data_IF_135967916312
#
_entry.id   IF_135967916312
#
_cell.length_a   1.000
_cell.length_b   1.000
_cell.length_c   1.000
_cell.angle_alpha   90.00
_cell.angle_beta   90.00
_cell.angle_gamma   90.00
#
_symmetry.space_group_name_H-M   'P 1'
#
loop_
_entity.id
_entity.type
_entity.pdbx_description
1 polymer ?
#
# COMPACT_ATOMS: atom_id res chain seq x y z
N UNK A 1 -30.83 9.93 27.08
CA UNK A 1 -30.59 8.70 26.27
C UNK A 1 -30.94 8.15 25.24
N UNK A 2 -30.21 8.35 23.96
CA UNK A 2 -30.59 8.00 22.86
C UNK A 2 -29.31 7.21 22.60
N UNK A 3 -29.63 5.60 21.90
CA UNK A 3 -28.46 5.07 21.16
C UNK A 3 -28.23 5.58 20.15
N UNK A 4 -26.85 5.81 19.92
CA UNK A 4 -26.58 5.76 18.50
C UNK A 4 -26.06 4.36 18.15
N UNK A 5 -26.62 4.24 16.61
CA UNK A 5 -26.41 3.24 16.06
C UNK A 5 -24.74 3.23 15.53
N UNK A 6 -23.60 2.49 15.89
CA UNK A 6 -22.39 2.90 15.36
C UNK A 6 -22.30 1.69 14.37
N UNK A 7 -22.56 1.99 12.54
CA UNK A 7 -22.67 0.99 12.09
C UNK A 7 -20.91 0.68 11.25
N UNK A 8 -20.16 -0.49 12.65
CA UNK A 8 -18.93 -0.85 11.67
C UNK A 8 -18.89 -1.94 10.91
N UNK A 9 -18.34 -1.75 9.56
CA UNK A 9 -17.94 -2.45 8.70
C UNK A 9 -16.21 -2.65 8.39
N UNK A 10 -16.23 -4.02 9.43
CA UNK A 10 -14.44 -4.46 8.44
C UNK A 10 -14.36 -5.10 6.91
N UNK A 11 -15.41 -4.05 6.44
CA UNK A 11 -15.06 -4.54 4.71
C UNK A 11 -15.31 -3.51 3.68
N UNK A 12 -14.13 -3.41 2.79
CA UNK A 12 -14.70 -2.26 1.99
C UNK A 12 -16.10 -2.19 1.54
N UNK A 13 -16.45 -1.51 1.55
CA UNK A 13 -18.11 -1.63 1.02
C UNK A 13 -18.08 -0.59 -0.09
N UNK A 14 -18.04 -0.98 -1.53
CA UNK A 14 -18.68 -0.21 -2.73
C UNK A 14 -19.90 0.21 -2.42
N UNK A 15 -20.36 1.00 -2.34
CA UNK A 15 -21.83 1.75 -2.85
C UNK A 15 -22.85 0.44 -4.05
N UNK A 16 -23.52 0.09 -3.99
CA UNK A 16 -24.56 -0.58 -4.72
C UNK A 16 -24.97 0.53 -6.27
N UNK A 17 -24.77 0.09 -6.71
CA UNK A 17 -24.92 0.77 -8.14
C UNK A 17 -27.21 1.13 -8.18
N UNK A 18 -27.56 1.84 -7.86
CA UNK A 18 -29.05 1.76 -8.63
C UNK A 18 -28.68 2.18 -10.45
N UNK A 19 -29.42 1.73 -10.98
CA UNK A 19 -29.74 1.38 -12.59
C UNK A 19 -30.76 2.36 -12.70
N UNK A 20 -30.84 3.53 -12.65
CA UNK A 20 -31.74 4.53 -13.18
C UNK A 20 -31.67 3.93 -15.53
N UNK A 21 -32.62 3.50 -15.57
CA UNK A 21 -32.91 3.42 -17.14
C UNK A 21 -33.24 4.26 -17.96
N UNK A 22 -32.07 4.78 -18.67
CA UNK A 22 -32.34 5.95 -19.48
C UNK A 22 -32.04 5.10 -21.40
N UNK A 23 -33.45 5.02 -21.73
CA UNK A 23 -32.98 4.62 -23.44
C UNK A 23 -32.19 4.99 -24.43
N UNK A 24 -30.93 4.97 -25.10
CA UNK A 24 -30.33 5.62 -25.73
C UNK A 24 -30.49 4.87 -27.36
N UNK A 25 -30.70 6.04 -28.43
CA UNK A 25 -31.38 5.31 -29.69
C UNK A 25 -29.78 4.91 -30.11
N UNK A 26 -29.79 4.00 -30.70
CA UNK A 26 -28.71 3.60 -31.91
C UNK A 26 -28.91 4.25 -32.75
N UNK A 27 -27.57 4.39 -33.63
CA UNK A 27 -27.38 5.11 -34.87
C UNK A 27 -26.35 4.19 -35.08
N UNK A 28 -26.40 3.48 -36.67
CA UNK A 28 -25.85 2.94 -37.23
C UNK A 28 -25.12 3.44 -38.15
N UNK A 29 -23.57 3.26 -38.46
CA UNK A 29 -23.14 4.01 -39.40
C UNK A 29 -22.45 2.98 -39.77
N UNK A 30 -22.69 2.29 -41.09
CA UNK A 30 -21.88 1.15 -41.62
C UNK A 30 -20.66 2.07 -42.88
N UNK A 31 -19.56 1.15 -42.20
CA UNK A 31 -18.52 1.79 -43.11
C UNK A 31 -17.89 0.29 -43.95
N UNK A 32 -17.74 0.02 -45.05
CA UNK A 32 -17.34 -1.07 -46.03
C UNK A 32 -15.66 -1.06 -46.01
N UNK A 33 -15.16 -2.29 -46.49
CA UNK A 33 -14.06 -2.77 -46.51
C UNK A 33 -13.03 -2.65 -47.32
N UNK A 34 -11.99 -2.28 -46.86
CA UNK A 34 -11.06 -2.03 -48.49
C UNK A 34 -10.10 -3.33 -48.28
N UNK A 35 -9.99 -3.93 -49.82
CA UNK A 35 -8.91 -4.55 -50.21
C UNK A 35 -7.67 -4.65 -50.09
N UNK A 36 -7.04 -4.86 -49.42
CA UNK A 36 -5.19 -4.71 -50.03
C UNK A 36 -4.57 -6.33 -49.86
N UNK A 37 -4.37 -6.13 -51.15
CA UNK A 37 -3.47 -7.23 -52.12
C UNK A 37 -2.02 -7.78 -51.82
N UNK A 38 -1.79 -8.97 -51.70
CA UNK A 38 -0.42 -9.67 -51.32
C UNK A 38 0.18 -9.32 -52.46
N UNK A 39 1.43 -9.16 -52.01
CA UNK A 39 2.60 -9.50 -53.27
C UNK A 39 3.55 -10.12 -52.50
N UNK A 40 3.43 -11.58 -52.56
CA UNK A 40 4.96 -12.46 -52.69
C UNK A 40 6.18 -12.37 -52.96
N UNK A 41 7.28 -12.76 -52.51
CA UNK A 41 8.86 -12.45 -53.04
C UNK A 41 9.22 -13.81 -52.25
N UNK A 42 10.37 -14.65 -53.41
CA UNK A 42 10.72 -16.24 -52.81
C UNK A 42 11.90 -16.01 -52.05
N UNK A 43 11.67 -17.23 -51.30
CA UNK A 43 12.70 -18.08 -50.50
C UNK A 43 13.58 -17.92 -51.52
N UNK A 44 15.09 -17.77 -50.62
CA UNK A 44 16.38 -18.25 -51.56
C UNK A 44 16.75 -19.05 -50.32
N UNK A 45 17.26 -20.32 -50.26
CA UNK A 45 17.94 -21.12 -49.88
C UNK A 45 19.60 -20.90 -50.56
N UNK A 46 20.27 -20.92 -48.98
CA UNK A 46 21.54 -20.76 -48.92
C UNK A 46 22.34 -21.78 -47.68
N UNK A 47 22.66 -23.38 -48.04
CA UNK A 47 23.30 -23.87 -47.40
C UNK A 47 24.70 -23.37 -47.55
N UNK A 48 25.33 -23.10 -46.34
CA UNK A 48 26.78 -23.26 -46.11
C UNK A 48 27.29 -24.43 -44.82
N UNK A 49 28.13 -25.07 -45.04
CA UNK A 49 28.70 -25.95 -43.64
C UNK A 49 29.80 -24.74 -43.57
N UNK A 50 30.13 -24.36 -42.52
CA UNK A 50 31.25 -24.00 -41.46
C UNK A 50 31.71 -24.67 -40.39
N UNK A 51 32.11 -25.63 -40.15
CA UNK A 51 33.19 -26.50 -39.29
C UNK A 51 34.22 -25.35 -38.36
N UNK A 52 34.04 -25.27 -37.58
CA UNK A 52 35.87 -24.19 -36.82
C UNK A 52 34.62 -24.09 -35.40
N UNK A 53 35.57 -24.89 -34.54
CA UNK A 53 35.69 -24.22 -32.73
C UNK A 53 35.00 -23.90 -31.81
N UNK A 54 34.83 -24.41 -31.20
CA UNK A 54 34.02 -24.57 -29.64
C UNK A 54 34.75 -23.63 -29.55
N UNK A 55 34.30 -22.16 -28.85
CA UNK A 55 34.83 -21.52 -28.22
C UNK A 55 33.78 -21.69 -26.78
N UNK A 56 34.40 -22.62 -25.97
CA UNK A 56 33.50 -22.30 -24.60
C UNK A 56 33.82 -21.20 -23.95
N UNK A 57 32.73 -20.05 -24.07
CA UNK A 57 33.03 -19.15 -23.42
C UNK A 57 32.04 -19.37 -21.56
N UNK A 58 33.51 -19.16 -21.17
CA UNK A 58 32.94 -19.28 -19.60
C UNK A 58 31.81 -18.74 -19.49
N UNK A 59 30.46 -19.28 -19.46
CA UNK A 59 29.51 -18.52 -18.78
C UNK A 59 29.70 -18.31 -17.71
N UNK A 60 29.58 -16.75 -17.22
CA UNK A 60 29.28 -15.85 -15.70
C UNK A 60 28.47 -16.73 -15.36
N UNK A 61 28.64 -17.32 -14.41
CA UNK A 61 27.56 -18.67 -13.40
C UNK A 61 26.66 -17.55 -12.84
N UNK A 62 25.67 -16.93 -13.36
CA UNK A 62 24.44 -16.23 -12.91
C UNK A 62 24.10 -16.41 -10.98
N UNK A 63 23.92 -15.10 -10.79
CA UNK A 63 24.26 -15.07 -8.89
C UNK A 63 22.70 -16.57 -9.00
N UNK A 64 22.69 -17.36 -8.10
CA UNK A 64 21.66 -18.25 -7.54
C UNK A 64 20.40 -16.85 -6.97
N UNK A 65 19.05 -17.31 -7.47
CA UNK A 65 18.03 -16.68 -6.71
C UNK A 65 17.94 -16.70 -5.03
N UNK A 66 18.19 -17.80 -4.55
CA UNK A 66 18.76 -17.99 -3.33
C UNK A 66 20.49 -16.09 -2.42
N UNK A 67 20.92 -16.62 -3.80
CA UNK A 67 21.97 -15.49 -3.53
C UNK A 67 22.53 -14.09 -3.57
N UNK A 68 21.01 -13.87 -4.95
CA UNK A 68 20.15 -12.72 -4.60
C UNK A 68 19.40 -12.32 -3.73
N UNK A 69 18.70 -13.15 -3.53
CA UNK A 69 17.90 -12.64 -2.22
C UNK A 69 18.44 -12.62 -0.94
N UNK A 70 19.60 -13.28 -0.45
CA UNK A 70 20.66 -13.06 0.80
C UNK A 70 21.43 -11.59 0.71
N UNK A 71 21.49 -10.88 -1.03
CA UNK A 71 22.03 -9.91 -0.90
C UNK A 71 21.58 -9.12 -0.69
N UNK A 72 20.36 -9.01 -1.10
CA UNK A 72 19.19 -7.85 -1.19
C UNK A 72 18.75 -7.56 0.19
N UNK A 73 18.82 -6.03 0.41
CA UNK A 73 18.04 -5.47 1.22
C UNK A 73 16.65 -5.35 0.70
N UNK A 74 15.71 -6.38 1.44
CA UNK A 74 14.32 -6.72 1.77
C UNK A 74 13.77 -5.30 2.24
N UNK A 75 12.53 -4.67 1.90
CA UNK A 75 12.26 -3.76 2.27
C UNK A 75 10.62 -3.42 2.18
N UNK A 76 9.79 -3.94 3.47
CA UNK A 76 8.38 -4.09 3.51
C UNK A 76 7.84 -2.67 3.82
N UNK A 77 6.48 -2.18 2.98
CA UNK A 77 6.31 -0.85 3.16
C UNK A 77 4.92 -0.70 3.88
N UNK A 78 4.61 -1.95 4.18
CA UNK A 78 3.19 -1.61 5.21
C UNK A 78 2.94 -2.93 5.78
N UNK A 79 3.23 -2.68 7.35
CA UNK A 79 2.46 -4.17 8.01
C UNK A 79 1.33 -3.70 9.18
N UNK A 80 0.20 -4.36 9.28
CA UNK A 80 -0.68 -3.58 11.07
C UNK A 80 -0.41 -4.25 12.26
N UNK A 81 0.78 -4.79 11.88
CA UNK A 81 1.17 -5.46 13.55
C UNK A 81 1.28 -4.79 14.65
N UNK A 82 1.17 -3.25 14.79
CA UNK A 82 1.19 -2.76 15.82
C UNK A 82 -0.19 -2.77 16.14
N UNK A 83 -0.99 -2.95 15.53
CA UNK A 83 -2.80 -3.29 16.13
C UNK A 83 -2.27 -4.51 17.41
N UNK A 84 -2.16 -5.44 16.82
CA UNK A 84 -1.94 -6.94 17.81
C UNK A 84 -1.12 -6.18 18.82
N UNK A 85 0.50 -5.23 19.02
CA UNK A 85 0.95 -4.84 20.27
C UNK A 85 -0.19 -4.82 21.16
N UNK A 86 -1.16 -3.93 21.34
CA UNK A 86 -1.94 -3.17 21.43
C UNK A 86 -3.41 -3.95 22.29
N UNK A 87 -3.96 -4.45 21.45
CA UNK A 87 -5.15 -5.05 21.42
C UNK A 87 -5.05 -6.88 21.75
N UNK A 88 -3.90 -7.18 21.58
CA UNK A 88 -3.45 -8.77 21.77
C UNK A 88 -2.42 -8.82 22.84
N UNK A 89 -1.73 -7.99 23.21
CA UNK A 89 -0.95 -8.18 23.99
C UNK A 89 0.48 -9.09 23.50
N UNK A 90 0.53 -8.70 21.86
CA UNK A 90 1.64 -9.35 21.22
C UNK A 90 2.88 -9.17 20.95
N UNK A 91 3.84 -9.47 21.08
CA UNK A 91 5.26 -9.56 21.34
C UNK A 91 5.71 -10.15 19.76
N UNK A 92 6.68 -8.92 19.47
CA UNK A 92 7.50 -9.36 17.99
C UNK A 92 8.07 -10.67 18.37
N UNK A 93 8.69 -11.31 19.82
CA UNK A 93 9.52 -12.44 19.47
C UNK A 93 8.51 -13.61 19.90
N UNK A 94 7.25 -13.84 19.87
CA UNK A 94 6.96 -14.53 19.97
C UNK A 94 6.36 -15.73 18.63
N UNK A 95 5.21 -16.85 19.14
CA UNK A 95 4.85 -17.26 17.52
C UNK A 95 4.37 -16.08 17.13
N UNK A 96 4.01 -16.47 15.46
CA UNK A 96 2.91 -15.78 15.01
C UNK A 96 1.21 -15.64 15.80
N UNK A 97 1.17 -16.73 16.88
CA UNK A 97 -0.31 -16.84 17.00
C UNK A 97 -1.59 -16.15 16.55
N UNK A 98 -1.83 -16.73 15.43
CA UNK A 98 -2.88 -16.30 14.07
C UNK A 98 -2.34 -15.14 13.16
N UNK A 99 -1.50 -14.54 13.61
CA UNK A 99 -1.00 -13.34 12.27
C UNK A 99 -0.23 -13.54 11.70
N UNK A 100 0.73 -12.67 10.75
CA UNK A 100 1.29 -13.16 9.70
C UNK A 100 2.63 -12.65 10.02
N UNK A 101 3.21 -11.85 11.05
CA UNK A 101 4.35 -11.00 10.95
C UNK A 101 5.32 -11.20 12.76
N UNK A 102 6.71 -11.81 12.49
CA UNK A 102 7.07 -11.62 13.58
C UNK A 102 9.20 -11.16 13.16
N UNK A 103 9.49 -11.42 14.60
CA UNK A 103 11.14 -11.56 14.09
C UNK A 103 11.62 -12.32 13.39
N UNK A 104 11.07 -13.91 13.76
CA UNK A 104 11.35 -15.26 13.47
C UNK A 104 11.22 -15.07 11.93
N UNK A 105 10.29 -14.70 11.30
CA UNK A 105 9.69 -14.64 9.59
C UNK A 105 10.57 -13.70 9.28
N UNK A 106 10.43 -12.74 9.71
CA UNK A 106 11.36 -11.47 9.38
C UNK A 106 12.78 -11.80 8.78
N UNK A 107 13.47 -12.57 10.13
CA UNK A 107 14.35 -13.21 9.72
C UNK A 107 14.54 -14.18 8.70
N UNK A 108 14.12 -15.01 8.49
CA UNK A 108 14.04 -16.11 7.56
C UNK A 108 13.32 -15.62 6.29
N UNK A 109 12.80 -14.45 6.05
CA UNK A 109 12.61 -13.86 4.89
C UNK A 109 13.59 -12.82 4.39
N UNK A 110 15.07 -12.81 5.47
CA UNK A 110 15.74 -11.93 5.27
C UNK A 110 15.35 -10.25 4.94
N UNK A 111 14.14 -10.06 5.67
CA UNK A 111 13.54 -8.74 5.33
C UNK A 111 14.56 -7.39 6.62
N UNK A 112 14.90 -6.94 5.84
CA UNK A 112 15.82 -5.65 6.35
C UNK A 112 15.50 -4.49 7.03
N UNK A 113 14.08 -4.07 6.31
CA UNK A 113 13.22 -3.04 7.05
C UNK A 113 11.80 -3.48 6.64
N UNK A 114 11.37 -2.77 7.61
CA UNK A 114 9.45 -2.86 8.07
C UNK A 114 9.04 -1.55 8.26
N UNK A 115 8.21 -1.31 7.37
CA UNK A 115 7.17 0.04 8.00
C UNK A 115 5.85 -0.39 9.00
N UNK A 116 6.15 -0.41 9.84
CA UNK A 116 4.92 -0.25 10.76
C UNK A 116 3.74 0.52 10.87
N UNK A 117 2.57 -0.12 10.27
CA UNK A 117 1.71 0.79 9.99
C UNK A 117 0.81 1.64 11.44
N UNK A 118 0.89 2.76 11.55
CA UNK A 118 0.08 3.32 12.49
C UNK A 118 -1.00 3.98 12.32
N UNK A 119 -2.33 2.55 12.42
CA UNK A 119 -3.59 2.93 11.66
C UNK A 119 -4.53 3.17 12.64
N UNK A 120 -5.60 3.77 12.75
CA UNK A 120 -6.50 4.35 13.72
C UNK A 120 -7.81 4.35 12.95
N UNK A 121 -8.39 3.33 13.59
CA UNK A 121 -9.94 3.11 13.13
C UNK A 121 -10.66 4.15 13.51
N UNK A 122 -11.27 4.87 12.24
CA UNK A 122 -11.99 6.25 12.37
C UNK A 122 -12.97 6.72 13.60
N UNK A 123 -14.09 5.41 13.35
CA UNK A 123 -15.36 5.58 13.98
C UNK A 123 -15.33 4.74 15.94
N UNK A 124 -14.58 4.05 16.18
CA UNK A 124 -13.91 3.86 17.20
C UNK A 124 -12.88 4.65 17.88
N UNK A 125 -12.26 5.54 17.87
CA UNK A 125 -11.39 6.10 18.04
C UNK A 125 -12.11 7.34 17.73
N UNK A 126 -13.53 8.19 16.94
CA UNK A 126 -13.96 9.54 16.94
C UNK A 126 -13.45 10.61 18.15
N UNK A 127 -12.64 11.88 17.95
CA UNK A 127 -12.22 12.64 18.79
C UNK A 127 -10.96 12.19 19.68
N UNK A 128 -10.61 10.76 19.48
CA UNK A 128 -8.98 10.29 20.06
C UNK A 128 -8.52 10.27 18.86
N UNK A 129 -8.41 10.17 17.70
CA UNK A 129 -7.38 9.71 17.06
C UNK A 129 -6.31 10.15 17.28
N UNK A 130 -5.47 11.07 17.50
CA UNK A 130 -4.03 11.61 17.92
C UNK A 130 -3.67 10.55 19.31
N UNK A 131 -4.78 10.36 20.14
CA UNK A 131 -4.28 9.28 21.26
C UNK A 131 -3.94 8.15 20.89
N UNK A 132 -4.49 7.11 20.13
CA UNK A 132 -4.47 5.72 19.31
C UNK A 132 -3.61 6.25 18.70
N UNK A 133 -3.30 6.94 17.54
CA UNK A 133 -2.03 6.99 17.01
C UNK A 133 -0.64 7.04 18.05
N UNK A 134 -0.66 8.36 19.10
CA UNK A 134 0.54 7.75 20.25
C UNK A 134 0.24 6.67 20.92
N UNK A 135 -0.41 5.99 20.94
CA UNK A 135 -0.48 5.03 21.82
C UNK A 135 0.31 3.69 20.82
N UNK A 136 -0.51 3.30 19.74
CA UNK A 136 0.84 2.91 18.71
C UNK A 136 2.36 3.24 18.66
N UNK A 137 2.56 4.63 18.32
CA UNK A 137 3.91 4.82 18.04
C UNK A 137 4.57 4.53 19.04
N UNK A 138 4.31 4.43 20.62
CA UNK A 138 4.84 4.26 21.44
C UNK A 138 5.24 2.80 21.57
N UNK A 139 4.38 1.57 21.41
CA UNK A 139 3.90 0.40 21.27
C UNK A 139 4.83 -0.06 20.06
N UNK A 140 5.67 0.65 19.11
CA UNK A 140 6.38 0.24 18.26
C UNK A 140 7.65 0.61 18.60
N UNK A 141 7.93 1.48 19.60
CA UNK A 141 9.21 1.94 20.13
C UNK A 141 9.52 0.93 21.56
N UNK A 142 8.46 0.78 22.23
CA UNK A 142 8.64 -0.64 22.87
C UNK A 142 9.48 -1.76 22.63
N UNK A 143 8.28 -2.17 21.55
CA UNK A 143 9.49 -3.47 20.63
C UNK A 143 10.35 -3.27 20.02
N UNK A 144 10.31 -2.33 19.54
CA UNK A 144 12.51 -1.94 19.28
C UNK A 144 13.31 -1.85 20.44
N UNK A 145 12.51 -1.24 21.48
CA UNK A 145 13.62 -1.03 22.84
C UNK A 145 13.53 -2.18 23.13
N UNK A 146 12.28 -3.12 23.32
CA UNK A 146 12.69 -4.57 23.80
C UNK A 146 13.36 -5.63 23.07
N UNK A 147 13.43 -5.45 21.57
CA UNK A 147 14.56 -6.60 20.58
C UNK A 147 15.92 -5.89 20.21
N UNK A 148 16.40 -5.31 21.17
CA UNK A 148 17.64 -4.28 20.79
C UNK A 148 19.17 -5.11 20.00
N UNK A 149 18.72 -6.56 20.39
CA UNK A 149 19.71 -7.77 19.53
C UNK A 149 19.12 -7.62 18.02
N UNK A 150 18.38 -7.65 17.69
CA UNK A 150 17.58 -8.44 16.41
C UNK A 150 16.97 -7.19 15.38
N UNK A 151 16.14 -5.76 16.28
CA UNK A 151 15.91 -4.87 15.33
C UNK A 151 16.40 -3.13 15.90
N UNK A 152 16.22 -2.42 15.46
CA UNK A 152 16.20 -1.26 15.66
C UNK A 152 15.32 -0.31 14.75
N UNK A 153 14.97 0.69 15.91
CA UNK A 153 13.98 1.76 15.43
C UNK A 153 14.92 2.60 14.68
N UNK A 154 14.88 2.96 13.71
CA UNK A 154 15.34 4.16 12.58
C UNK A 154 14.51 5.07 11.88
N UNK A 155 15.04 6.11 11.57
CA UNK A 155 14.20 7.27 10.80
C UNK A 155 15.00 8.01 9.84
N UNK A 156 16.04 7.42 9.07
CA UNK A 156 16.25 7.42 7.98
C UNK A 156 16.91 6.79 6.65
N UNK A 157 17.13 6.89 5.42
CA UNK A 157 17.74 6.00 4.70
C UNK A 157 19.06 5.40 5.12
N UNK A 158 19.91 6.20 5.65
CA UNK A 158 21.09 5.89 6.15
C UNK A 158 20.63 4.93 7.35
N UNK A 159 20.10 5.19 8.53
CA UNK A 159 19.57 4.10 9.44
C UNK A 159 19.25 2.69 9.02
N UNK A 160 18.43 2.38 7.95
CA UNK A 160 17.98 1.50 7.21
C UNK A 160 19.30 0.77 7.02
N UNK A 161 20.08 1.13 5.89
CA UNK A 161 21.53 0.27 5.48
C UNK A 161 22.26 0.52 6.67
N UNK A 162 22.23 1.06 7.83
CA UNK A 162 23.42 1.22 9.07
C UNK A 162 22.36 -0.56 9.64
N UNK A 163 21.04 -0.46 9.83
CA UNK A 163 20.56 -1.66 10.73
C UNK A 163 21.11 -3.21 9.74
N UNK A 164 20.57 -2.72 8.71
CA UNK A 164 21.02 -3.98 7.53
C UNK A 164 22.41 -4.55 7.67
N UNK A 165 23.56 -3.57 7.46
CA UNK A 165 24.96 -4.33 8.06
C UNK A 165 24.85 -4.94 9.58
N UNK A 166 24.06 -4.58 10.44
CA UNK A 166 24.38 -4.78 11.70
C UNK A 166 23.83 -6.15 12.09
N UNK A 167 22.83 -6.59 10.88
CA UNK A 167 21.88 -7.49 10.77
C UNK A 167 20.70 -7.73 11.72
N UNK A 168 19.99 -6.46 11.63
CA UNK A 168 18.86 -6.13 12.58
C UNK A 168 17.58 -5.53 11.39
N UNK A 169 16.87 -5.90 11.78
CA UNK A 169 15.46 -5.01 11.47
C UNK A 169 15.27 -3.83 11.81
N UNK A 170 15.50 -3.08 10.16
CA UNK A 170 14.82 -1.50 10.77
C UNK A 170 13.80 -1.12 10.41
N UNK A 171 13.37 -1.23 11.78
CA UNK A 171 11.88 -0.53 12.46
C UNK A 171 11.38 0.90 12.11
N UNK A 172 10.71 1.20 10.59
CA UNK A 172 10.22 2.60 10.87
C UNK A 172 8.47 2.67 11.14
N UNK A 173 7.65 3.77 10.87
CA UNK A 173 6.65 4.30 11.21
C UNK A 173 5.93 4.57 9.92
N UNK A 174 4.81 4.26 9.27
CA UNK A 174 4.24 4.94 8.38
C UNK A 174 2.65 5.09 9.38
N UNK A 175 1.73 6.40 9.14
CA UNK A 175 0.72 6.62 9.56
C UNK A 175 0.00 6.15 8.57
N UNK A 176 -1.34 5.45 8.25
CA UNK A 176 -2.40 5.11 7.78
C UNK A 176 -3.58 5.87 8.16
N UNK A 177 -3.74 6.97 7.12
CA UNK A 177 -5.40 7.54 7.86
C UNK A 177 -4.79 9.15 7.80
N UNK A 178 -4.68 9.88 7.12
CA UNK A 178 -5.06 11.35 7.34
C UNK A 178 -5.45 12.08 8.49
N UNK A 179 -6.70 11.58 9.19
CA UNK A 179 -7.76 11.90 10.13
C UNK A 179 -6.94 11.66 11.31
N UNK A 180 -5.61 11.07 11.59
CA UNK A 180 -5.25 10.45 12.62
C UNK A 180 -4.29 12.26 12.72
N UNK A 181 -4.50 13.06 12.04
CA UNK A 181 -3.67 14.41 12.76
C UNK A 181 -4.72 15.63 13.22
N UNK A 182 -5.68 15.17 13.14
CA UNK A 182 -7.18 15.56 13.91
C UNK A 182 -7.15 17.39 13.02
N UNK A 183 -6.98 17.26 11.92
CA UNK A 183 -6.91 18.62 10.88
C UNK A 183 -5.78 19.59 11.31
N UNK A 184 -4.47 19.26 12.01
CA UNK A 184 -3.42 19.79 12.84
C UNK A 184 -1.76 19.55 12.58
N UNK A 185 -1.42 20.87 11.32
CA UNK A 185 -0.25 20.89 11.40
C UNK A 185 0.96 20.54 12.05
N UNK A 186 0.36 20.85 13.28
CA UNK A 186 1.40 20.70 14.93
C UNK A 186 1.44 19.20 15.25
N UNK A 187 0.54 18.51 15.22
CA UNK A 187 0.32 17.05 14.97
C UNK A 187 1.30 15.85 14.07
N UNK A 188 0.82 17.06 13.23
CA UNK A 188 1.70 16.32 11.76
C UNK A 188 3.03 16.44 12.13
N UNK A 189 4.01 17.61 12.71
CA UNK A 189 5.02 17.91 13.25
C UNK A 189 5.34 16.73 14.27
N UNK A 190 4.74 16.56 15.12
CA UNK A 190 4.96 15.81 16.48
C UNK A 190 5.26 14.65 15.87
N UNK A 191 4.33 13.87 15.21
CA UNK A 191 4.59 12.89 14.36
C UNK A 191 5.85 12.35 13.96
N UNK A 192 6.00 13.31 12.57
CA UNK A 192 7.59 13.22 12.29
C UNK A 192 8.84 13.34 13.38
N UNK A 193 8.80 13.93 14.53
CA UNK A 193 9.56 14.29 15.63
C UNK A 193 9.67 12.33 16.06
N UNK A 194 8.63 12.33 16.80
CA UNK A 194 8.72 10.69 17.08
C UNK A 194 8.72 9.80 16.07
N UNK A 195 9.03 9.99 15.13
CA UNK A 195 10.02 8.66 14.18
C UNK A 195 8.79 8.06 13.04
N UNK A 196 7.85 9.11 12.83
CA UNK A 196 6.64 9.16 11.49
C UNK A 196 7.34 9.23 10.48
N UNK A 197 7.76 8.15 9.30
CA UNK A 197 8.41 8.91 8.27
C UNK A 197 7.46 8.52 6.76
N UNK A 198 6.12 7.98 6.83
CA UNK A 198 5.55 8.68 5.46
C UNK A 198 3.93 8.94 6.33
N UNK A 199 3.05 9.58 5.53
CA UNK A 199 1.88 9.35 5.40
C UNK A 199 0.57 9.09 4.53
N UNK A 200 -0.27 7.82 4.62
CA UNK A 200 -1.68 8.20 3.95
C UNK A 200 -2.38 9.23 4.17
N UNK A 201 -2.77 9.72 2.73
CA UNK A 201 -3.64 10.90 2.94
C UNK A 201 -4.87 10.58 3.76
N UNK A 202 -5.41 9.78 2.80
CA UNK A 202 -6.76 9.32 4.00
C UNK A 202 -6.53 7.50 4.07
N UNK A 203 -7.31 7.12 4.81
CA UNK A 203 -8.10 5.47 4.26
C UNK A 203 -8.92 5.44 3.80
N UNK A 204 -9.87 4.19 4.03
CA UNK A 204 -11.03 4.10 3.39
C UNK A 204 -12.44 4.92 3.67
N UNK A 205 -12.05 5.54 4.57
CA UNK A 205 -12.85 7.44 4.60
C UNK A 205 -12.04 8.59 4.21
N UNK A 206 -12.59 9.40 3.99
CA UNK A 206 -12.61 10.84 3.24
C UNK A 206 -12.67 11.50 4.61
N UNK A 207 -11.56 12.11 4.65
CA UNK A 207 -11.73 13.23 6.16
C UNK A 207 -11.72 14.41 5.57
N UNK A 208 -11.20 15.51 6.67
CA UNK A 208 -12.17 17.01 6.19
C UNK A 208 -11.31 17.61 5.26
N UNK A 209 -10.14 17.28 4.27
CA UNK A 209 -9.65 17.60 3.81
C UNK A 209 -8.88 16.93 2.24
N UNK A 210 -8.82 15.78 2.33
CA UNK A 210 -8.46 14.70 1.28
C UNK A 210 -9.40 13.80 1.16
N UNK A 211 -10.08 12.81 -0.20
CA UNK A 211 -11.18 11.97 -0.80
C UNK A 211 -10.55 10.71 -0.90
N UNK A 212 -10.84 9.81 -0.47
CA UNK A 212 -10.48 8.60 -0.51
C UNK A 212 -11.23 7.47 -1.51
N UNK A 213 -10.42 7.07 -1.64
CA UNK A 213 -11.01 5.37 -3.08
C UNK A 213 -12.32 5.08 -2.40
N UNK A 214 -12.26 4.81 -0.86
CA UNK A 214 -13.38 3.98 -0.47
C UNK A 214 -15.14 4.08 -0.35
N UNK A 215 -14.87 5.45 -0.39
CA UNK A 215 -16.09 6.49 0.08
C UNK A 215 -16.37 7.21 -1.13
N UNK A 216 -15.46 7.32 -2.61
CA UNK A 216 -15.78 8.55 -3.60
C UNK A 216 -16.87 8.83 -3.97
N UNK A 217 -17.71 7.75 -4.01
CA UNK A 217 -19.25 7.62 -5.17
C UNK A 217 -20.04 7.75 -3.73
N UNK A 218 -20.08 8.02 -2.82
CA UNK A 218 -20.96 8.07 -1.80
C UNK A 218 -21.22 9.44 -1.32
N UNK A 219 -22.51 9.14 -2.02
CA UNK A 219 -23.22 11.10 -2.03
C UNK A 219 -23.48 11.19 -0.67
N UNK A 220 -23.43 10.52 0.09
CA UNK A 220 -23.38 10.72 2.17
C UNK A 220 -22.46 11.91 2.71
N UNK A 221 -21.34 11.41 1.78
CA UNK A 221 -19.98 12.02 2.50
C UNK A 221 -19.85 13.28 1.97
N UNK A 222 -19.44 14.10 2.61
CA UNK A 222 -18.61 15.37 1.92
C UNK A 222 -17.47 15.60 1.30
N UNK A 223 -17.40 15.52 0.20
CA UNK A 223 -16.02 15.23 -0.69
C UNK A 223 -15.55 16.58 -0.98
N UNK A 224 -14.36 16.49 -1.17
CA UNK A 224 -13.52 18.33 -1.43
C UNK A 224 -13.76 18.67 -2.72
N UNK A 225 -13.92 19.64 -3.49
CA UNK A 225 -13.93 20.06 -4.79
C UNK A 225 -12.67 19.25 -5.34
N UNK A 226 -11.74 19.26 -5.45
CA UNK A 226 -10.66 18.95 -5.94
C UNK A 226 -9.57 17.70 -5.73
N UNK A 227 -10.45 16.72 -4.73
CA UNK A 227 -9.43 15.75 -4.24
C UNK A 227 -8.94 16.21 -2.81
N UNK A 228 -8.25 17.77 -2.92
CA UNK A 228 -7.33 17.81 -1.60
C UNK A 228 -8.00 19.58 -1.50
N UNK A 229 -8.51 19.68 -0.12
CA UNK A 229 -8.84 21.12 0.23
C UNK A 229 -7.55 22.05 0.36
N UNK A 230 -7.41 23.44 0.08
CA UNK A 230 -6.65 24.12 0.45
C UNK A 230 -5.45 24.01 1.42
N UNK A 231 -6.07 23.43 3.00
CA UNK A 231 -5.87 22.53 4.04
C UNK A 231 -4.76 21.32 3.60
N UNK A 232 -5.49 20.14 2.79
CA UNK A 232 -4.29 18.87 2.34
C UNK A 232 -3.76 19.26 1.56
N UNK A 233 -3.61 20.36 0.84
CA UNK A 233 -2.53 21.37 0.20
C UNK A 233 -1.51 21.63 1.40
N UNK A 234 -1.26 22.26 2.15
CA UNK A 234 -0.53 22.74 2.91
C UNK A 234 -0.36 21.61 3.78
N UNK A 235 -0.89 20.11 4.13
CA UNK A 235 -0.60 18.97 4.95
C UNK A 235 0.60 18.34 3.45
N UNK A 236 0.40 18.19 2.73
CA UNK A 236 1.51 18.00 1.20
C UNK A 236 2.47 18.97 1.24
N UNK A 237 2.59 19.84 1.22
CA UNK A 237 3.71 20.99 1.56
C UNK A 237 4.00 20.73 2.44
N UNK A 238 3.62 20.88 3.79
CA UNK A 238 4.46 20.38 5.53
C UNK A 238 5.12 18.65 5.62
N UNK A 239 4.32 17.84 4.88
CA UNK A 239 5.40 16.99 4.57
C UNK A 239 6.56 16.75 3.67
N UNK A 240 6.70 17.38 2.51
CA UNK A 240 7.89 17.44 2.02
C UNK A 240 8.98 18.44 2.70
N UNK A 241 8.42 19.43 3.22
CA UNK A 241 8.90 20.29 3.87
C UNK A 241 9.95 19.59 4.98
N UNK A 242 9.25 18.73 6.01
CA UNK A 242 9.64 17.58 7.15
C UNK A 242 10.73 16.48 6.32
N UNK A 243 10.24 16.08 5.27
CA UNK A 243 10.65 14.70 4.74
C UNK A 243 10.17 13.76 4.92
N UNK A 244 8.80 13.95 5.34
CA UNK A 244 7.96 12.75 5.26
C UNK A 244 7.29 12.10 3.98
N UNK A 245 7.73 10.98 3.65
CA UNK A 245 6.37 10.48 2.01
C UNK A 245 5.88 10.96 2.09
N UNK A 246 5.10 11.54 0.92
CA UNK A 246 3.64 11.34 0.76
C UNK A 246 2.87 10.13 0.44
N UNK A 247 2.60 9.39 0.68
CA UNK A 247 1.77 8.16 0.67
C UNK A 247 0.61 8.36 0.14
N UNK A 248 -0.21 7.89 -1.51
CA UNK A 248 -1.16 8.24 -2.23
C UNK A 248 -1.63 6.56 -2.08
N UNK A 249 -1.41 5.73 -1.32
CA UNK A 249 -2.37 4.54 -0.98
C UNK A 249 -3.74 4.87 -0.61
N UNK A 250 -4.74 4.40 -0.56
CA UNK A 250 -6.18 4.86 -0.24
C UNK A 250 -7.05 5.55 -0.72
N UNK A 251 -5.90 7.02 -1.29
CA UNK A 251 -6.66 8.03 -2.31
C UNK A 251 -7.90 7.88 -3.13
N UNK A 252 -8.49 8.64 -3.40
CA UNK A 252 -9.40 8.51 -4.94
C UNK A 252 -8.97 8.79 -5.82
N UNK A 253 -9.00 8.91 -7.10
CA UNK A 253 -8.11 9.34 -8.35
C UNK A 253 -8.06 10.64 -8.26
N UNK A 254 -8.98 11.38 -8.12
CA UNK A 254 -8.76 13.09 -7.72
C UNK A 254 -7.70 13.38 -6.33
N UNK A 255 -7.86 12.97 -5.70
CA UNK A 255 -6.50 13.29 -4.40
C UNK A 255 -5.30 12.92 -5.07
N UNK A 256 -5.35 11.63 -5.80
CA UNK A 256 -4.17 11.18 -6.44
C UNK A 256 -3.33 12.07 -7.66
N UNK A 257 -3.95 12.88 -8.43
CA UNK A 257 -3.55 13.69 -9.35
C UNK A 257 -3.32 15.46 -9.03
N UNK A 258 -4.21 15.35 -7.75
CA UNK A 258 -4.15 16.73 -7.21
C UNK A 258 -2.42 16.57 -6.30
N UNK A 259 -2.43 15.51 -5.48
CA UNK A 259 -1.31 15.46 -4.90
C UNK A 259 -0.37 15.31 -5.87
N UNK A 260 0.21 15.13 -6.92
CA UNK A 260 1.09 14.58 -7.64
C UNK A 260 1.68 15.85 -8.19
N UNK A 261 0.40 17.09 -8.24
CA UNK A 261 0.64 18.80 -8.77
C UNK A 261 1.19 19.00 -7.87
N UNK A 262 0.96 18.70 -6.22
CA UNK A 262 1.57 19.82 -5.40
C UNK A 262 2.42 19.12 -4.95
N UNK A 263 2.60 17.98 -4.95
CA UNK A 263 4.15 17.09 -3.91
C UNK A 263 5.40 18.12 -5.19
N UNK A 264 6.18 18.11 -4.10
CA UNK A 264 7.50 18.67 -4.62
C UNK A 264 8.94 17.80 -4.40
N UNK A 265 8.30 16.14 -3.89
CA UNK A 265 8.80 15.26 -3.69
C UNK A 265 8.35 14.29 -4.48
N UNK A 266 9.22 13.16 -5.37
CA UNK A 266 8.62 12.12 -5.11
C UNK A 266 7.19 11.45 -3.93
N UNK A 267 6.69 10.77 -4.34
CA UNK A 267 5.30 9.88 -3.62
C UNK A 267 5.43 8.78 -4.04
N UNK A 268 4.81 8.19 -2.95
CA UNK A 268 4.82 6.66 -2.70
C UNK A 268 3.43 6.40 -2.35
N UNK A 269 3.22 4.89 -3.19
CA UNK A 269 1.97 4.00 -3.05
C UNK A 269 2.56 3.26 -2.39
N UNK A 270 2.32 3.02 -0.50
CA UNK A 270 2.99 2.14 0.17
C UNK A 270 2.09 0.87 0.12
N UNK A 271 1.07 0.61 -0.27
CA UNK A 271 0.40 -0.74 -0.16
C UNK A 271 -0.41 -0.81 -1.59
N UNK A 272 -0.83 -0.67 -3.12
CA UNK A 272 -1.42 -0.64 -4.03
C UNK A 272 -1.00 -1.34 -5.24
N UNK A 273 -1.96 -1.60 -6.27
CA UNK A 273 -1.39 -2.70 -7.34
C UNK A 273 -2.19 -2.46 -8.68
N UNK A 274 -2.66 -2.80 -9.43
CA UNK A 274 -2.34 -2.22 -11.08
C UNK A 274 -4.08 -2.93 -11.20
N UNK A 275 -4.93 -2.05 -11.16
CA UNK A 275 -6.24 -1.62 -11.65
C UNK A 275 -6.69 -2.48 -12.92
N UNK A 276 -6.14 -2.44 -13.70
CA UNK A 276 -6.21 -3.16 -15.27
C UNK A 276 -6.22 -4.82 -15.02
N UNK A 277 -4.93 -5.57 -13.43
CA UNK A 277 -5.67 -6.93 -13.66
C UNK A 277 -6.51 -6.92 -12.84
N UNK A 278 -6.98 -6.00 -11.62
CA UNK A 278 -7.94 -5.94 -10.76
C UNK A 278 -8.59 -4.95 -10.47
N UNK A 279 -10.10 -4.87 -10.56
CA UNK A 279 -10.87 -3.53 -10.88
C UNK A 279 -11.13 -2.97 -9.77
N UNK A 280 -10.48 -2.46 -8.75
CA UNK A 280 -10.33 -2.19 -7.41
C UNK A 280 -10.38 -0.72 -7.05
N UNK A 281 -10.82 0.27 -6.80
CA UNK A 281 -10.86 1.75 -6.41
C UNK A 281 -9.35 1.78 -6.10
N UNK A 282 -8.76 0.46 -4.87
CA UNK A 282 -7.43 0.75 -4.46
C UNK A 282 -6.64 0.22 -5.05
N UNK A 283 -6.32 0.24 -6.20
CA UNK A 283 -5.75 0.15 -7.37
C UNK A 283 -5.29 1.09 -8.00
N UNK A 284 -4.49 1.02 -8.69
CA UNK A 284 -4.10 2.42 -9.53
C UNK A 284 -3.86 2.09 -11.66
N UNK A 285 -4.78 3.01 -11.83
CA UNK A 285 -4.61 2.84 -13.21
C UNK A 285 -3.39 2.75 -13.95
N UNK A 286 -3.01 2.25 -15.29
CA UNK A 286 -1.81 2.35 -15.83
C UNK A 286 -1.66 3.57 -16.36
N UNK A 287 -2.35 5.17 -16.31
CA UNK A 287 -2.12 6.25 -16.31
C UNK A 287 -1.80 6.97 -14.68
N UNK A 288 -1.91 6.23 -13.76
CA UNK A 288 -1.22 6.98 -12.63
C UNK A 288 -0.08 6.08 -12.01
N UNK A 289 -0.09 5.19 -12.52
CA UNK A 289 1.81 4.25 -12.56
C UNK A 289 2.29 5.04 -13.44
N UNK A 290 2.10 5.35 -14.55
CA UNK A 290 3.07 6.31 -15.24
C UNK A 290 3.32 7.47 -14.65
N UNK A 291 2.57 8.73 -13.79
CA UNK A 291 2.59 9.32 -13.23
C UNK A 291 3.19 9.50 -12.25
N UNK A 292 3.03 8.25 -11.42
CA UNK A 292 3.44 8.06 -10.02
C UNK A 292 5.30 8.10 -10.54
N UNK A 293 5.62 7.52 -11.92
CA UNK A 293 7.16 7.07 -11.81
C UNK A 293 7.72 8.37 -12.48
N UNK A 294 6.47 9.87 -12.59
CA UNK A 294 6.98 10.73 -13.12
C UNK A 294 7.03 11.94 -12.30
N UNK A 295 6.66 11.42 -10.51
CA UNK A 295 6.39 12.36 -9.49
C UNK A 295 7.73 12.88 -9.25
N UNK A 296 7.07 14.77 -8.14
CA UNK A 296 8.24 14.80 -7.44
C UNK A 296 8.99 16.45 -8.73
N UNK A 297 9.44 16.65 -8.10
CA UNK A 297 10.62 18.19 -9.07
C UNK A 297 11.04 17.79 -10.68
N UNK A 298 11.68 18.95 -11.14
CA UNK A 298 12.51 18.57 -12.75
C UNK A 298 13.60 17.29 -12.54
N UNK A 299 14.02 17.27 -11.48
CA UNK A 299 15.48 16.03 -11.19
C UNK A 299 15.30 15.04 -10.18
N UNK A 300 13.66 15.10 -10.08
CA UNK A 300 13.23 13.45 -9.57
C UNK A 300 13.43 12.58 -10.20
N UNK A 301 13.88 11.07 -9.87
CA UNK A 301 13.36 9.72 -10.48
C UNK A 301 12.34 9.41 -10.43
N UNK A 302 11.51 9.96 -9.65
CA UNK A 302 9.73 9.22 -9.44
C UNK A 302 9.67 8.65 -8.27
N UNK A 303 8.35 8.21 -7.86
CA UNK A 303 7.99 8.00 -6.95
C UNK A 303 8.23 6.24 -7.48
N UNK A 304 7.28 5.23 -6.45
CA UNK A 304 7.57 3.92 -6.09
C UNK A 304 6.01 3.17 -5.82
N UNK A 305 5.39 2.43 -6.49
CA UNK A 305 4.49 1.41 -6.33
C UNK A 305 4.86 0.34 -5.62
N UNK A 306 4.53 0.22 -4.37
CA UNK A 306 4.62 -1.09 -3.51
C UNK A 306 3.18 -2.37 -3.64
N UNK A 307 3.71 -3.01 -4.45
CA UNK A 307 2.60 -3.98 -4.20
C UNK A 307 2.11 -5.02 -3.38
N UNK A 308 0.24 -4.51 -3.00
CA UNK A 308 -0.57 -5.31 -2.07
C UNK A 308 -0.14 -6.93 -2.38
N UNK A 309 -0.49 -7.50 -1.53
CA UNK A 309 -0.90 -8.76 -1.34
C UNK A 309 -1.80 -9.32 -1.12
N UNK A 310 -3.05 -7.91 -0.88
CA UNK A 310 -4.29 -8.43 -0.44
C UNK A 310 -4.87 -9.04 -1.41
N UNK A 311 -5.50 -10.26 -1.63
CA UNK A 311 -5.95 -11.29 -2.40
C UNK A 311 -7.60 -10.56 -3.23
N UNK A 312 -8.12 -9.89 -2.69
CA UNK A 312 -8.88 -8.77 -3.03
C UNK A 312 -8.38 -7.82 -4.41
N UNK A 313 -7.58 -7.38 -4.02
CA UNK A 313 -6.37 -6.37 -4.77
C UNK A 313 -5.40 -7.18 -6.09
N UNK A 314 -5.09 -8.52 -5.99
CA UNK A 314 -4.36 -8.99 -6.69
C UNK A 314 -5.11 -10.04 -7.43
N UNK A 315 -6.21 -10.13 -7.06
CA UNK A 315 -7.34 -11.44 -8.09
C UNK A 315 -8.66 -10.75 -8.38
N UNK A 316 -9.11 -10.49 -9.42
CA UNK A 316 -10.43 -9.95 -10.05
C UNK A 316 -11.48 -11.35 -9.51
N UNK A 317 -10.79 -12.71 -10.21
CA UNK A 317 -11.76 -14.00 -9.75
C UNK A 317 -12.16 -13.82 -8.45
N UNK A 318 -11.26 -13.45 -7.14
CA UNK A 318 -10.97 -13.87 -5.81
C UNK A 318 -12.10 -12.36 -5.94
N UNK A 319 -11.65 -11.35 -5.77
CA UNK A 319 -12.59 -9.89 -5.45
C UNK A 319 -14.22 -10.00 -6.16
N UNK A 320 -14.57 -10.51 -7.33
CA UNK A 320 -15.81 -10.69 -7.74
C UNK A 320 -16.73 -12.14 -6.81
N UNK A 321 -15.85 -12.86 -6.32
CA UNK A 321 -16.04 -14.42 -5.37
C UNK A 321 -16.47 -13.60 -3.68
N UNK A 322 -15.54 -12.41 -3.72
CA UNK A 322 -16.04 -11.73 -2.23
C UNK A 322 -17.08 -10.30 -2.36
N UNK A 323 -17.26 -10.37 -3.56
CA UNK A 323 -18.65 -9.33 -3.34
C UNK A 323 -19.68 -9.98 -3.47
N UNK A 324 -19.66 -11.50 -4.23
CA UNK A 324 -21.06 -12.05 -4.25
C UNK A 324 -21.17 -12.36 -2.60
N UNK A 325 -20.23 -12.50 -1.95
CA UNK A 325 -20.32 -13.06 -0.69
C UNK A 325 -20.97 -12.26 0.34
N UNK A 326 -20.75 -11.11 -0.08
CA UNK A 326 -20.47 -9.62 0.60
C UNK A 326 -22.29 -9.68 1.14
N UNK A 327 -23.75 -9.59 0.99
CA UNK A 327 -25.04 -9.61 1.08
C UNK A 327 -25.10 -10.85 2.17
N UNK A 328 -24.30 -11.88 2.20
CA UNK A 328 -24.70 -13.04 3.02
C UNK A 328 -23.88 -12.91 4.03
N UNK A 329 -22.43 -12.52 4.66
CA UNK A 329 -21.61 -11.61 5.28
C UNK A 329 -22.59 -10.74 6.11
N UNK A 330 -23.00 -9.65 5.57
CA UNK A 330 -23.24 -8.46 6.19
C UNK A 330 -24.48 -9.03 6.85
N UNK A 331 -25.27 -10.17 6.10
CA UNK A 331 -26.50 -10.44 7.06
C UNK A 331 -26.20 -11.31 8.44
N UNK A 332 -24.69 -11.75 8.29
CA UNK A 332 -24.79 -12.92 8.94
C UNK A 332 -23.61 -11.92 10.37
N UNK A 333 -23.28 -10.56 10.07
CA UNK A 333 -22.77 -9.89 11.19
C UNK A 333 -23.77 -9.30 11.89
N UNK A 334 -24.60 -8.78 10.88
CA UNK A 334 -25.65 -8.07 11.65
C UNK A 334 -26.52 -9.21 12.75
N UNK A 335 -26.72 -10.66 12.42
CA UNK A 335 -27.35 -11.71 13.27
C UNK A 335 -26.44 -11.86 14.20
N UNK A 336 -24.89 -11.66 14.60
CA UNK A 336 -24.13 -11.47 15.48
C UNK A 336 -24.41 -10.35 15.95
N UNK A 337 -24.63 -9.04 15.85
CA UNK A 337 -24.99 -7.69 16.74
C UNK A 337 -25.97 -7.88 17.45
N UNK A 338 -26.96 -8.61 16.25
CA UNK A 338 -28.57 -8.67 17.34
C UNK A 338 -28.64 -9.54 18.25
N UNK A 339 -27.84 -11.04 18.13
CA UNK A 339 -27.72 -11.64 19.55
C UNK A 339 -27.30 -11.10 20.28
N UNK A 340 -26.14 -10.57 20.39
CA UNK A 340 -25.04 -10.10 21.49
C UNK A 340 -25.91 -8.77 22.00
N UNK A 341 -26.69 -7.96 21.20
CA UNK A 341 -27.64 -6.84 21.67
C UNK A 341 -29.01 -7.75 22.82
N UNK A 342 -28.86 -8.97 22.00
CA UNK A 342 -30.21 -9.64 22.81
C UNK A 342 -29.97 -9.60 24.33
N UNK A 343 -28.41 -10.42 24.22
CA UNK A 343 -27.62 -10.69 25.21
C UNK A 343 -27.36 -9.48 26.38
N UNK A 344 -27.45 -8.51 26.22
CA UNK A 344 -27.24 -7.03 26.99
C UNK A 344 -25.64 -6.81 26.76
N UNK A 345 -25.25 -7.21 25.35
CA UNK A 345 -23.82 -6.43 25.49
C UNK A 345 -23.71 -5.78 23.74
N UNK A 346 -22.89 -5.65 23.74
CA UNK A 346 -22.15 -5.15 22.23
C UNK A 346 -21.64 -6.09 21.50
N UNK A 347 -21.24 -6.74 20.26
CA UNK A 347 -20.67 -7.59 19.59
C UNK A 347 -19.49 -6.85 19.68
N UNK A 348 -18.39 -7.92 20.15
CA UNK A 348 -16.73 -7.36 19.94
C UNK A 348 -16.16 -7.23 18.55
N UNK A 349 -15.38 -6.62 18.38
CA UNK A 349 -14.33 -6.26 17.37
C UNK A 349 -13.57 -7.72 16.50
N UNK A 350 -13.19 -8.48 18.13
CA UNK A 350 -12.83 -9.90 17.54
C UNK A 350 -13.94 -10.62 17.05
N UNK A 351 -15.10 -10.66 17.52
CA UNK A 351 -15.91 -11.29 16.97
C UNK A 351 -16.61 -11.49 15.69
N UNK A 352 -16.64 -10.12 15.31
CA UNK A 352 -16.97 -9.57 13.94
C UNK A 352 -15.58 -10.22 12.81
N UNK A 353 -14.56 -9.78 13.41
CA UNK A 353 -13.39 -10.02 12.34
C UNK A 353 -13.31 -11.81 12.51
N UNK A 354 -13.97 -12.45 12.84
CA UNK A 354 -12.99 -14.14 13.21
C UNK A 354 -14.59 -14.24 11.96
N UNK A 355 -15.44 -13.51 12.26
CA UNK A 355 -17.10 -14.43 11.53
C UNK A 355 -16.57 -14.07 10.34
N UNK A 356 -16.42 -12.47 9.70
CA UNK A 356 -15.61 -12.13 8.50
C UNK A 356 -14.52 -12.81 7.87
N UNK A 357 -13.45 -13.20 9.21
CA UNK A 357 -13.01 -14.08 7.92
C UNK A 357 -13.32 -15.54 8.14
N UNK A 358 -13.77 -16.25 8.11
CA UNK A 358 -14.67 -17.35 7.84
C UNK A 358 -15.64 -17.07 7.15
N UNK A 359 -15.76 -16.30 6.85
CA UNK A 359 -16.32 -16.13 4.94
C UNK A 359 -15.90 -16.03 4.18
N UNK A 360 -14.16 -15.28 4.67
CA UNK A 360 -13.25 -15.02 3.28
C UNK A 360 -12.44 -16.35 2.68
N UNK A 361 -12.03 -17.25 4.17
CA UNK A 361 -11.65 -18.61 4.40
C UNK A 361 -12.55 -19.68 2.96
N UNK A 362 -14.01 -19.22 3.24
CA UNK A 362 -14.70 -20.23 2.05
C UNK A 362 -14.11 -19.79 0.64
N UNK A 363 -13.68 -18.72 -0.16
CA UNK A 363 -13.11 -18.25 -1.29
C UNK A 363 -11.44 -18.47 -1.32
N UNK A 364 -11.79 -19.88 -2.57
CA UNK A 364 -10.00 -20.13 -2.75
C UNK A 364 -8.85 -18.48 -2.96
N UNK A 365 -7.92 -19.33 -2.13
CA UNK A 365 -6.90 -18.27 -2.36
C UNK A 365 -6.45 -17.70 -3.45
N UNK A 366 -5.95 -17.08 -4.60
CA UNK A 366 -5.62 -16.78 -5.60
C UNK A 366 -3.90 -17.54 -5.56
N UNK A 367 -3.84 -17.69 -6.87
CA UNK A 367 -2.38 -18.75 -6.82
C UNK A 367 -1.55 -17.26 -6.78
N UNK A 368 -0.53 -17.85 -6.09
CA UNK A 368 1.07 -17.31 -6.26
C UNK A 368 1.57 -16.07 -6.96
N UNK A 369 1.41 -16.96 -8.36
CA UNK A 369 1.85 -16.29 -9.68
C UNK A 369 0.92 -14.94 -9.55
N UNK A 370 0.09 -14.84 -9.53
CA UNK A 370 -1.54 -13.43 -9.75
C UNK A 370 -0.20 -11.96 -9.08
N UNK A 371 0.12 -12.35 -7.76
CA UNK A 371 0.95 -11.47 -7.12
C UNK A 371 2.39 -10.95 -7.90
N UNK A 372 2.96 -11.97 -8.45
CA UNK A 372 3.88 -11.54 -9.21
C UNK A 372 3.22 -10.88 -10.74
N UNK A 373 2.35 -11.41 -11.38
CA UNK A 373 1.71 -10.57 -12.35
C UNK A 373 1.71 -9.05 -12.29
N UNK A 374 1.21 -8.77 -10.63
CA UNK A 374 1.20 -7.26 -10.76
C UNK A 374 2.13 -6.69 -10.97
N UNK A 375 3.12 -7.28 -10.16
CA UNK A 375 4.65 -6.96 -10.11
C UNK A 375 5.13 -6.49 -11.24
N UNK A 376 4.81 -7.59 -12.49
CA UNK A 376 4.86 -7.36 -13.76
C UNK A 376 4.39 -6.21 -14.37
N UNK A 377 3.41 -6.21 -14.26
CA UNK A 377 2.52 -5.16 -14.69
C UNK A 377 2.82 -3.71 -14.46
N UNK A 378 3.20 -3.60 -12.89
CA UNK A 378 3.78 -1.99 -12.76
C UNK A 378 5.19 -1.86 -12.84
N UNK A 379 5.83 -2.62 -13.42
CA UNK A 379 6.82 -2.99 -13.39
C UNK A 379 7.21 -2.59 -15.37
N UNK A 380 6.41 -3.04 -16.05
CA UNK A 380 6.13 -3.04 -17.83
C UNK A 380 5.61 -1.86 -17.85
N UNK A 381 4.34 -0.67 -16.82
CA UNK A 381 4.18 0.54 -17.31
C UNK A 381 4.59 1.35 -16.57
N UNK A 382 5.08 1.30 -15.48
CA UNK A 382 5.70 2.46 -14.39
C UNK A 382 7.48 2.73 -15.17
N UNK A 383 8.01 1.16 -14.95
CA UNK A 383 9.10 1.20 -15.21
C UNK A 383 9.87 0.15 -13.85
N UNK A 384 11.11 -0.37 -14.15
CA UNK A 384 11.59 -1.02 -13.04
C UNK A 384 12.24 -0.48 -11.92
N UNK A 385 12.46 0.20 -12.08
CA UNK A 385 12.47 1.96 -11.23
C UNK A 385 12.07 2.11 -9.85
N UNK A 386 10.19 1.98 -10.32
CA UNK A 386 9.19 2.77 -9.56
C UNK A 386 8.63 1.48 -8.88
N UNK A 387 8.67 0.27 -8.92
CA UNK A 387 7.75 -0.89 -7.97
C UNK A 387 9.12 -1.82 -7.01
N UNK A 388 7.85 -1.78 -5.87
CA UNK A 388 8.60 -2.36 -5.23
C UNK A 388 7.43 -3.74 -4.32
N UNK A 389 7.50 -3.51 -2.88
CA UNK A 389 6.93 -4.77 -2.00
C UNK A 389 6.06 -3.94 -1.06
N UNK A 390 4.70 -3.85 -0.35
CA UNK A 390 4.23 -3.77 0.41
C UNK A 390 3.05 -4.56 0.87
N UNK A 391 3.19 -5.56 1.72
CA UNK A 391 2.87 -6.26 1.92
C UNK A 391 1.38 -6.70 2.11
N UNK A 392 1.25 -5.36 3.49
CA UNK A 392 -0.13 -5.36 4.20
C UNK A 392 -0.61 -6.64 5.19
N UNK A 393 0.89 -7.38 5.75
CA UNK A 393 0.53 -8.32 6.62
C UNK A 393 -0.50 -7.62 7.85
N UNK A 394 -0.97 -8.56 8.67
CA UNK A 394 -1.70 -8.01 9.70
C UNK A 394 -3.18 -7.22 9.87
N UNK A 395 -3.10 -6.73 8.37
CA UNK A 395 -3.80 -5.76 8.16
C UNK A 395 -5.36 -6.54 7.37
N UNK A 396 -5.05 -7.57 6.70
CA UNK A 396 -5.66 -8.44 5.42
C UNK A 396 -6.25 -9.56 6.15
N UNK A 397 -6.43 -10.21 6.91
CA UNK A 397 -6.87 -11.17 7.76
C UNK A 397 -6.42 -12.45 7.22
N UNK A 398 -4.94 -12.58 7.27
CA UNK A 398 -4.89 -13.74 5.97
C UNK A 398 -5.44 -14.23 4.54
N UNK A 399 -5.74 -13.35 4.47
CA UNK A 399 -6.54 -13.16 2.95
C UNK A 399 -5.00 -12.63 1.74
N UNK A 400 -4.05 -13.81 1.70
CA UNK A 400 -3.37 -13.57 0.60
C UNK A 400 -2.78 -14.65 -0.22
N UNK A 401 -2.27 -14.13 -1.39
CA UNK A 401 -1.84 -15.32 -2.20
C UNK A 401 -1.38 -17.03 -1.69
N UNK A 402 -1.86 -17.81 -2.32
CA UNK A 402 -1.17 -18.97 -2.00
C UNK A 402 0.14 -19.22 -1.72
N UNK A 403 0.75 -20.07 -0.35
CA UNK A 403 2.57 -19.81 -0.59
C UNK A 403 2.89 -18.51 0.13
N UNK A 404 2.42 -17.46 0.35
CA UNK A 404 2.36 -16.08 0.90
C UNK A 404 1.70 -16.40 2.10
N UNK A 405 2.13 -16.53 3.49
CA UNK A 405 1.89 -16.39 4.79
C UNK A 405 2.21 -15.86 5.71
N UNK A 406 3.43 -15.19 5.01
CA UNK A 406 4.57 -14.45 6.35
C UNK A 406 5.83 -14.10 5.55
N UNK A 407 6.26 -13.06 5.78
CA UNK A 407 7.83 -12.18 5.29
C UNK A 407 8.62 -13.58 5.00
N UNK A 408 8.63 -14.81 6.14
CA UNK A 408 9.43 -16.02 5.76
C UNK A 408 9.48 -16.30 3.74
N UNK A 409 8.24 -16.24 3.23
CA UNK A 409 8.19 -16.48 2.02
C UNK A 409 8.92 -15.39 1.13
N UNK A 410 9.30 -14.38 1.04
CA UNK A 410 9.58 -13.43 0.47
C UNK A 410 10.71 -13.44 -0.73
N UNK A 411 11.58 -15.02 -0.03
CA UNK A 411 12.39 -15.62 -1.35
C UNK A 411 11.92 -16.36 -2.38
N UNK A 412 10.59 -16.82 -2.69
CA UNK A 412 9.59 -17.00 -3.43
C UNK A 412 9.68 -15.65 -4.90
N UNK A 413 9.42 -14.58 -4.38
CA UNK A 413 9.13 -13.40 -4.69
C UNK A 413 10.62 -12.94 -5.46
N UNK A 414 11.63 -13.29 -4.78
CA UNK A 414 12.92 -13.28 -5.92
C UNK A 414 13.36 -14.67 -6.59
N UNK A 415 12.72 -15.97 -6.55
CA UNK A 415 12.84 -17.01 -7.15
C UNK A 415 12.06 -16.68 -8.41
N UNK A 416 10.94 -16.55 -8.36
CA UNK A 416 9.99 -16.41 -9.34
C UNK A 416 10.53 -14.88 -10.59
N UNK A 417 10.69 -14.11 -10.09
CA UNK A 417 11.24 -12.71 -10.89
C UNK A 417 12.08 -13.27 -11.30
N UNK A 418 13.30 -13.63 -11.18
CA UNK A 418 14.78 -14.36 -11.84
C UNK A 418 13.87 -15.78 -12.64
N UNK A 419 13.03 -16.58 -12.53
CA UNK A 419 12.62 -17.53 -13.18
C UNK A 419 11.71 -16.15 -14.63
N UNK A 420 11.14 -15.72 -13.90
CA UNK A 420 10.29 -14.79 -15.42
C UNK A 420 11.74 -13.75 -16.25
N UNK A 421 12.76 -13.92 -16.10
CA UNK A 421 13.92 -13.34 -16.39
C UNK A 421 14.41 -11.88 -16.23
N UNK A 422 13.93 -11.53 -14.84
CA UNK A 422 14.08 -10.09 -14.19
C UNK A 422 15.81 -10.99 -13.82
N UNK A 423 16.95 -9.33 -14.17
CA UNK A 423 18.30 -9.68 -13.50
C UNK A 423 18.35 -9.37 -12.41
N UNK A 424 19.54 -10.03 -11.39
CA UNK A 424 19.54 -10.03 -9.77
C UNK A 424 19.38 -8.57 -9.50
N UNK A 425 19.91 -7.53 -10.31
CA UNK A 425 19.92 -6.21 -10.22
C UNK A 425 18.28 -5.60 -10.19
N UNK A 426 17.39 -6.47 -10.93
CA UNK A 426 16.40 -5.99 -10.85
C UNK A 426 15.22 -6.33 -9.65
N UNK A 427 15.43 -7.70 -9.26
CA UNK A 427 14.82 -8.26 -8.21
C UNK A 427 15.52 -7.63 -7.00
N UNK A 428 17.19 -6.84 -6.88
CA UNK A 428 17.23 -6.07 -5.90
C UNK A 428 16.88 -4.63 -5.71
N UNK A 429 16.59 -4.25 -7.07
CA UNK A 429 15.87 -2.80 -6.81
C UNK A 429 13.70 -2.87 -6.09
N UNK A 430 13.62 -3.99 -7.03
CA UNK A 430 12.24 -4.38 -6.75
C UNK A 430 11.94 -4.85 -5.26
N UNK A 431 12.73 -5.50 -4.54
CA UNK A 431 12.77 -5.61 -3.43
C UNK A 431 13.18 -5.30 -2.36
N UNK A 432 13.93 -3.32 -2.28
CA UNK A 432 13.69 -2.72 -1.39
C UNK A 432 14.69 -1.54 -1.88
N UNK A 433 15.48 -1.48 -3.59
CA UNK A 433 16.27 -0.52 -3.46
C UNK A 433 15.13 0.68 -4.27
N UNK A 434 13.95 0.42 -4.61
CA UNK A 434 13.64 1.91 -5.40
C UNK A 434 13.01 2.50 -3.87
N UNK A 435 12.45 1.71 -3.21
CA UNK A 435 12.17 2.42 -2.04
C UNK A 435 12.83 3.11 -0.71
N UNK A 436 14.27 2.54 -1.12
CA UNK A 436 15.10 3.54 -0.70
C UNK A 436 15.89 4.41 -1.28
N UNK A 437 15.69 4.63 -2.84
CA UNK A 437 16.16 5.85 -3.41
C UNK A 437 15.08 6.45 -3.01
N UNK A 438 13.61 6.24 -3.12
CA UNK A 438 12.75 7.30 -2.84
C UNK A 438 12.72 8.48 -1.82
N UNK A 439 13.10 7.44 -0.58
CA UNK A 439 13.32 7.81 0.44
C UNK A 439 14.66 8.89 0.66
N UNK A 440 15.43 8.44 0.07
CA UNK A 440 16.77 9.01 -0.04
C UNK A 440 16.55 10.77 -0.72
N UNK A 441 15.24 10.57 -1.56
CA UNK A 441 14.57 12.01 -2.53
C UNK A 441 14.65 12.79 -1.63
N UNK A 442 13.45 12.24 -0.97
CA UNK A 442 12.64 12.66 0.06
C UNK A 442 13.42 13.80 0.93
N UNK A 443 14.15 12.96 1.39
CA UNK A 443 14.93 13.87 2.46
C UNK A 443 16.02 14.79 1.73
N UNK A 444 16.07 14.69 0.45
CA UNK A 444 17.29 15.64 0.25
C UNK A 444 16.28 16.88 -0.39
N UNK A 445 14.93 16.37 -1.03
CA UNK A 445 14.25 17.99 -1.37
C UNK A 445 13.58 18.49 0.34
N UNK A 446 13.65 17.80 1.46
CA UNK A 446 13.14 18.21 2.46
C UNK A 446 14.23 19.26 3.18
N UNK A 447 15.63 19.07 2.74
CA UNK A 447 16.96 19.64 2.81
C UNK A 447 16.97 21.34 2.17
N UNK A 448 16.27 21.03 1.00
CA UNK A 448 16.24 22.35 -0.08
C UNK A 448 15.27 23.11 0.57
N UNK A 449 14.45 22.72 0.74
CA UNK A 449 12.71 23.41 1.24
C UNK A 449 12.80 23.87 2.94
N UNK A 450 13.59 23.10 3.77
CA UNK A 450 14.11 24.05 5.13
C UNK A 450 15.05 24.96 5.34
N UNK A 451 15.73 25.22 4.06
CA UNK A 451 16.80 26.33 3.50
C UNK A 451 16.35 27.58 3.20
N UNK A 452 14.71 27.40 2.24
CA UNK A 452 14.03 28.11 1.55
C UNK A 452 12.99 28.62 2.18
N UNK A 453 12.36 27.75 2.87
CA UNK A 453 10.83 27.92 3.59
C UNK A 453 10.77 27.75 4.59
N UNK A 454 10.08 29.07 5.57
CA UNK A 454 9.48 28.28 7.21
C UNK A 454 8.32 27.45 7.05
N UNK A 455 8.15 26.95 8.41
CA UNK A 455 7.25 26.04 8.23
C UNK A 455 5.92 26.85 7.96
N UNK A 456 4.79 26.51 7.68
CA UNK A 456 3.37 26.52 7.66
C UNK A 456 3.12 26.97 8.67
N UNK A 457 2.18 27.89 9.04
CA UNK A 457 1.29 28.24 10.45
C UNK A 457 0.27 28.56 10.00
N UNK A 458 -0.57 27.36 9.55
CA UNK A 458 -2.20 27.13 9.29
C UNK A 458 -2.86 26.98 10.28
N UNK A 459 -3.08 28.22 11.23
CA UNK A 459 -4.61 27.53 12.63
C UNK A 459 -5.77 27.48 11.46
N UNK A 460 -6.13 26.12 11.36
CA UNK A 460 -7.69 26.33 10.79
C UNK A 460 -7.82 26.66 12.17
N UNK A 461 -8.97 28.00 12.60
CA UNK A 461 -9.66 28.40 13.84
C UNK A 461 -10.69 26.93 13.82
N UNK A 462 -10.31 26.58 15.22
CA UNK A 462 -11.28 25.31 15.90
C UNK A 462 -12.38 25.67 15.61
N UNK A 463 -13.40 26.57 15.08
CA UNK A 463 -14.84 27.34 15.57
C UNK A 463 -14.97 28.42 14.59
N UNK A 464 -15.10 28.15 13.24
CA UNK A 464 -16.14 29.31 12.73
C UNK A 464 -17.92 28.07 13.13
N UNK A 465 -18.16 28.69 14.31
CA UNK A 465 -20.03 27.99 14.35
C UNK A 465 -20.53 28.79 13.13
N UNK A 466 -20.86 27.18 11.96
CA UNK A 466 -21.81 27.46 11.31
C UNK A 466 -22.67 28.89 11.81
N UNK A 467 -23.09 30.06 11.63
CA UNK A 467 -23.86 30.74 12.02
C UNK A 467 -25.29 30.43 11.65
N UNK A 468 -26.41 30.59 12.17
CA UNK A 468 -27.75 30.27 11.86
C UNK A 468 -28.41 30.71 10.49
#
# INVERSE_FOLDING_TARGET
>A
MRGHDSKFLFWMAEPALILAGGTAVILMVAAAPASAQSTARPTQTMTEKSKGAGVKLAGAVGQSAAAVHRSAMVIDSHADTPQRFLDEHFDLGDSLKGGEFNLETARKGNLGAEFFAIWVEPQANKGHEARRTLELIDAVKLQAAKHTGEMELVTSAEGIERAHREHKLAALMGIEGGHSIEDSLGLLRQYYALGVRYMTLTWTNSNGWADSSGDADDALVAHTKEGLSEFGKDVVYEMNRLGMMVDVSHVSDRTFYRTLIISRAPIIASHSGARELCDSPRNMTDDMLRAIANSGGPDSKGGVVQVNFYSGFVSQQYRDAQKAMDPEMKKAVQALKDKAKADGREASQTEIAKLQREYADRIPRPPFSQLIDQIDHVAKVAGIDHVGIGSDFDGISGQLPQGMDSPADFQKITATLMERGYSAEDCRKILGGNLLRVFREVEQVAKQLQAENRPRITVKQPFEKSGD
#
